data_IF_989561041124
#
_entry.id   IF_989561041124
#
_cell.length_a   1.000
_cell.length_b   1.000
_cell.length_c   1.000
_cell.angle_alpha   90.00
_cell.angle_beta   90.00
_cell.angle_gamma   90.00
#
_symmetry.space_group_name_H-M   'P 1'
#
loop_
_entity.id
_entity.type
_entity.pdbx_description
1 polymer ?
#
# COMPACT_ATOMS: atom_id res chain seq x y z
N UNK A 1 31.33 2.12 16.03
CA UNK A 1 31.01 0.70 16.58
C UNK A 1 29.25 0.92 15.49
N UNK A 2 28.52 0.29 14.55
CA UNK A 2 27.20 0.05 14.43
C UNK A 2 26.61 -0.78 14.57
N UNK A 3 25.81 -0.06 15.75
CA UNK A 3 25.00 -1.19 16.32
C UNK A 3 23.90 -1.68 15.42
N UNK A 4 23.83 -2.92 14.67
CA UNK A 4 22.68 -3.08 14.19
C UNK A 4 21.44 -3.68 15.19
N UNK A 5 20.37 -3.02 15.04
CA UNK A 5 19.26 -3.69 16.34
C UNK A 5 18.56 -4.65 15.70
N UNK A 6 18.59 -5.70 16.56
CA UNK A 6 18.21 -7.24 16.68
C UNK A 6 16.74 -7.11 15.80
N UNK A 7 17.31 -8.31 14.50
CA UNK A 7 16.26 -8.51 13.48
C UNK A 7 15.02 -9.49 14.72
N UNK A 8 14.30 -9.36 14.21
CA UNK A 8 13.02 -10.12 14.63
C UNK A 8 12.12 -10.41 15.90
N UNK A 9 12.61 -8.69 17.00
CA UNK A 9 11.44 -8.27 17.71
C UNK A 9 10.21 -8.02 17.48
N UNK A 10 8.94 -8.73 17.40
CA UNK A 10 7.72 -8.04 17.09
C UNK A 10 6.75 -8.83 15.60
N UNK A 11 6.92 -9.86 15.31
CA UNK A 11 5.64 -10.60 14.33
C UNK A 11 4.97 -11.09 14.80
N UNK A 12 4.55 -11.47 16.04
CA UNK A 12 3.87 -12.44 16.99
C UNK A 12 2.33 -12.14 16.41
N UNK A 13 1.94 -11.16 15.69
CA UNK A 13 0.53 -10.62 15.55
C UNK A 13 0.42 -10.12 14.18
N UNK A 14 0.99 -10.74 13.43
CA UNK A 14 1.09 -10.38 12.05
C UNK A 14 1.15 -11.93 11.46
N UNK A 15 -0.56 -11.93 10.85
CA UNK A 15 -0.87 -13.00 9.72
C UNK A 15 -0.03 -12.89 7.92
N UNK A 16 -0.28 -13.55 8.06
CA UNK A 16 0.48 -13.79 6.39
C UNK A 16 0.29 -14.82 5.24
N UNK A 17 -0.03 -14.08 4.47
CA UNK A 17 -0.91 -14.95 3.23
C UNK A 17 -0.08 -14.51 2.06
N UNK A 18 -0.45 -15.90 0.71
CA UNK A 18 -0.08 -15.40 -0.56
C UNK A 18 -1.33 -16.05 -1.32
N UNK A 19 -0.84 -14.89 -1.76
CA UNK A 19 -2.24 -14.92 -3.46
C UNK A 19 -1.55 -15.34 -4.60
N UNK A 20 -1.43 -16.63 -5.31
CA UNK A 20 -1.64 -16.51 -6.67
C UNK A 20 -2.41 -16.30 -7.52
N UNK A 21 -1.91 -15.67 -8.30
CA UNK A 21 -2.61 -14.76 -9.33
C UNK A 21 -1.85 -14.11 -10.13
N UNK A 22 -2.48 -14.10 -11.98
CA UNK A 22 -1.68 -13.60 -12.82
C UNK A 22 -1.73 -11.99 -12.67
N UNK A 23 -0.53 -11.45 -13.29
CA UNK A 23 0.05 -9.99 -13.04
C UNK A 23 -1.30 -9.31 -13.27
N UNK A 24 -2.06 -9.26 -14.03
CA UNK A 24 -3.56 -8.75 -14.88
C UNK A 24 -4.51 -8.30 -13.59
N UNK A 25 -4.63 -9.51 -13.16
CA UNK A 25 -5.60 -9.53 -12.04
C UNK A 25 -5.24 -8.67 -10.51
N UNK A 26 -4.11 -8.79 -10.38
CA UNK A 26 -3.58 -8.81 -9.10
C UNK A 26 -4.16 -7.21 -8.20
N UNK A 27 -4.64 -6.29 -9.24
CA UNK A 27 -5.43 -5.10 -8.93
C UNK A 27 -6.54 -5.03 -8.34
N UNK A 28 -7.75 -5.90 -9.29
CA UNK A 28 -8.25 -6.05 -8.55
C UNK A 28 -9.12 -7.27 -7.63
N UNK A 29 -7.93 -8.40 -7.57
CA UNK A 29 -7.87 -8.44 -6.67
C UNK A 29 -7.75 -8.55 -4.79
N UNK A 30 -6.61 -7.77 -5.02
CA UNK A 30 -6.46 -6.15 -3.81
C UNK A 30 -7.71 -5.51 -3.63
N UNK A 31 -8.32 -5.28 -4.81
CA UNK A 31 -9.39 -4.17 -4.60
C UNK A 31 -10.91 -5.04 -3.68
N UNK A 32 -10.60 -6.39 -3.96
CA UNK A 32 -11.65 -7.42 -3.84
C UNK A 32 -11.59 -7.63 -2.27
N UNK A 33 -9.92 -7.55 -2.08
CA UNK A 33 -9.48 -7.90 -0.40
C UNK A 33 -9.79 -7.15 0.31
N UNK A 34 -9.48 -6.04 0.20
CA UNK A 34 -10.36 -4.60 0.84
C UNK A 34 -11.47 -4.55 1.20
N UNK A 35 -12.23 -4.70 0.35
CA UNK A 35 -14.04 -4.78 0.11
C UNK A 35 -14.59 -5.37 1.11
N UNK A 36 -14.21 -7.24 0.81
CA UNK A 36 -14.75 -8.01 1.37
C UNK A 36 -13.92 -8.03 2.66
N UNK A 37 -12.73 -8.41 2.88
CA UNK A 37 -12.34 -8.03 4.65
C UNK A 37 -12.84 -6.79 5.36
N UNK A 38 -12.61 -5.75 4.64
CA UNK A 38 -13.62 -4.49 5.43
C UNK A 38 -12.29 -3.45 6.15
N UNK A 39 -11.59 -3.85 5.20
CA UNK A 39 -9.67 -3.10 5.34
C UNK A 39 -9.72 -1.74 5.28
N UNK A 40 -9.67 -0.95 6.46
CA UNK A 40 -10.03 0.88 6.52
C UNK A 40 -8.55 0.96 6.22
N UNK A 41 -7.64 0.86 6.94
CA UNK A 41 -5.90 1.51 6.60
C UNK A 41 -5.07 0.31 6.33
N UNK A 42 -4.75 0.46 4.78
CA UNK A 42 -4.35 -0.52 3.97
C UNK A 42 -2.79 -0.02 3.48
N UNK A 43 -1.72 -0.24 3.73
CA UNK A 43 -0.09 0.09 2.76
C UNK A 43 -0.12 -0.99 2.40
N UNK A 44 -0.02 -0.76 0.33
CA UNK A 44 0.53 -1.65 -0.60
C UNK A 44 1.66 -0.96 -1.01
N UNK A 45 2.69 -1.84 -1.29
CA UNK A 45 3.96 -1.48 -1.83
C UNK A 45 4.16 -2.31 -2.72
N UNK A 46 4.36 -1.18 -3.69
CA UNK A 46 4.70 -1.57 -5.73
C UNK A 46 6.10 -1.84 -5.76
N UNK A 47 6.70 -2.14 -6.70
CA UNK A 47 8.23 -2.07 -7.06
C UNK A 47 8.34 -0.81 -7.90
N UNK A 48 7.50 -0.42 -8.37
CA UNK A 48 7.80 1.39 -9.15
C UNK A 48 6.90 2.42 -8.78
N UNK A 49 6.99 3.57 -8.92
CA UNK A 49 6.34 4.63 -9.31
C UNK A 49 5.34 4.40 -10.02
N UNK A 50 5.45 4.27 -11.09
CA UNK A 50 4.47 4.35 -12.35
C UNK A 50 3.34 3.15 -11.39
N UNK A 51 4.19 2.38 -11.38
CA UNK A 51 2.90 0.87 -10.71
C UNK A 51 1.68 1.82 -9.44
N UNK A 52 2.60 2.39 -8.84
CA UNK A 52 2.00 2.76 -7.44
C UNK A 52 0.85 4.53 -8.05
N UNK A 53 1.16 5.16 -9.05
CA UNK A 53 0.48 5.64 -9.25
C UNK A 53 -0.62 4.87 -10.15
N UNK A 54 -0.79 4.20 -11.00
CA UNK A 54 -1.65 3.11 -11.67
C UNK A 54 -2.24 2.97 -10.60
N UNK A 55 -1.98 2.14 -9.63
CA UNK A 55 -2.86 1.34 -8.82
C UNK A 55 -3.91 2.26 -7.97
N UNK A 56 -3.35 3.45 -7.43
CA UNK A 56 -3.55 4.50 -6.94
C UNK A 56 -5.34 5.29 -7.68
N UNK A 57 -5.01 5.19 -9.08
CA UNK A 57 -5.83 5.78 -9.86
C UNK A 57 -7.17 4.45 -10.08
N UNK A 58 -6.50 3.31 -10.26
CA UNK A 58 -7.76 2.48 -10.50
C UNK A 58 -8.41 2.24 -9.21
N UNK A 59 -8.08 2.33 -8.15
CA UNK A 59 -8.59 2.21 -7.42
C UNK A 59 -9.77 3.23 -6.67
N UNK A 60 -8.99 4.48 -6.84
CA UNK A 60 -10.10 4.78 -6.60
C UNK A 60 -10.99 5.29 -8.18
N UNK A 61 -11.24 4.77 -8.84
CA UNK A 61 -12.31 4.57 -10.09
C UNK A 61 -13.17 3.30 -9.15
N UNK A 62 -12.74 2.19 -8.60
CA UNK A 62 -13.85 1.67 -7.34
C UNK A 62 -13.84 1.83 -6.29
N UNK A 63 -13.54 3.46 -5.82
CA UNK A 63 -14.59 4.02 -4.94
C UNK A 63 -14.12 3.98 -4.20
N UNK A 64 -12.57 3.46 -4.03
CA UNK A 64 -11.57 2.96 -2.46
C UNK A 64 -10.60 3.96 -3.19
N UNK A 65 -10.85 5.25 -1.84
CA UNK A 65 -9.96 6.17 -1.54
C UNK A 65 -8.46 5.73 -1.52
N UNK A 66 -7.45 6.18 -2.71
CA UNK A 66 -6.25 5.47 -1.73
C UNK A 66 -4.62 6.68 -2.67
N UNK A 67 -3.84 6.65 -2.20
CA UNK A 67 -2.90 7.75 -2.29
C UNK A 67 -1.37 7.30 -2.92
N UNK A 68 -1.10 7.82 -3.90
CA UNK A 68 0.76 6.75 -4.42
C UNK A 68 1.56 7.81 -3.42
N UNK A 69 2.33 7.16 -2.73
CA UNK A 69 3.67 7.75 -2.04
C UNK A 69 4.77 7.54 -2.70
N UNK A 70 5.68 8.36 -3.13
CA UNK A 70 6.88 8.23 -3.64
C UNK A 70 7.86 9.19 -3.51
N UNK A 71 9.18 8.71 -3.42
CA UNK A 71 10.51 9.98 -3.22
C UNK A 71 10.63 11.02 -3.95
N UNK A 72 10.38 11.13 -5.13
CA UNK A 72 11.05 12.17 -6.22
C UNK A 72 8.94 12.80 -6.36
N UNK A 73 8.53 13.79 -5.54
CA UNK A 73 7.31 14.28 -5.67
C UNK A 73 7.01 15.37 -4.24
N UNK A 74 8.52 15.66 -3.43
CA UNK A 74 8.24 16.30 -2.59
C UNK A 74 8.87 17.70 -2.52
N UNK A 75 8.22 18.32 -3.82
CA UNK A 75 8.53 19.65 -4.06
C UNK A 75 7.42 19.75 -4.86
N UNK A 76 6.39 21.05 -4.01
CA UNK A 76 5.86 21.67 -4.83
C UNK A 76 3.84 21.03 -4.72
N UNK A 77 3.59 20.47 -3.54
CA UNK A 77 1.95 21.05 -3.41
C UNK A 77 2.18 20.93 -1.53
N UNK A 78 1.71 22.02 -1.15
CA UNK A 78 1.59 21.97 0.57
C UNK A 78 0.43 20.66 1.29
N UNK A 79 0.75 20.23 2.21
CA UNK A 79 -0.06 20.03 3.15
C UNK A 79 -1.59 19.25 2.57
N UNK A 80 -1.45 18.18 2.27
CA UNK A 80 -2.32 17.09 2.76
C UNK A 80 -2.22 16.74 3.89
N UNK A 81 -2.47 17.16 5.33
CA UNK A 81 -2.58 16.77 6.21
C UNK A 81 -2.88 14.97 6.55
N UNK A 82 -2.56 14.52 6.66
CA UNK A 82 -2.53 13.02 6.98
C UNK A 82 -3.12 12.77 8.14
N UNK A 83 -4.42 13.31 8.59
CA UNK A 83 -4.96 13.35 9.74
C UNK A 83 -6.52 11.72 9.64
N UNK A 84 -5.51 10.75 9.94
CA UNK A 84 -6.32 9.55 9.23
C UNK A 84 -5.43 8.68 9.41
N UNK A 85 -4.38 8.38 10.48
CA UNK A 85 -4.24 6.99 10.75
C UNK A 85 -4.78 6.44 11.94
#
# INVERSE_FOLDING_TARGET
MIEVAPRNATAEKIEQAIYRVDREKKRELLAHLIQQNGWFQVLVFTRTKHGANRLAEQLSKQEIPAMAIHGNKSQGSPHARFNGF
#
